data_IF_188720338906
#
_entry.id   IF_188720338906
#
_cell.length_a   1.000
_cell.length_b   1.000
_cell.length_c   1.000
_cell.angle_alpha   90.00
_cell.angle_beta   90.00
_cell.angle_gamma   90.00
#
_symmetry.space_group_name_H-M   'P 1'
#
loop_
_entity.id
_entity.type
_entity.pdbx_description
1 polymer ?
2 non-polymer ?
3 non-polymer ?
4 non-polymer ?
5 non-polymer ?
6 water ?
#
# COMPACT_ATOMS: atom_id res chain seq x y z
N UNK A 2 9.53 12.28 16.25
CA UNK A 2 8.30 13.12 16.06
C UNK A 2 7.07 12.21 16.21
N UNK A 3 5.99 12.70 16.81
CA UNK A 3 4.75 11.90 16.90
C UNK A 3 3.89 12.19 15.66
N UNK A 4 3.41 11.13 14.99
CA UNK A 4 2.74 11.30 13.69
C UNK A 4 1.47 12.14 13.75
N UNK A 5 1.33 13.06 12.81
CA UNK A 5 0.07 13.82 12.64
C UNK A 5 -0.76 13.32 11.46
N UNK A 6 -1.96 12.81 11.76
CA UNK A 6 -2.89 12.26 10.77
C UNK A 6 -3.99 13.27 10.52
N UNK A 7 -4.25 13.58 9.24
CA UNK A 7 -5.41 14.36 8.88
C UNK A 7 -6.48 13.44 8.32
N UNK A 8 -7.64 13.36 8.97
CA UNK A 8 -8.71 12.52 8.50
C UNK A 8 -9.79 13.39 7.84
N UNK A 9 -10.06 13.14 6.57
CA UNK A 9 -11.03 13.94 5.81
C UNK A 9 -12.21 13.04 5.61
N UNK A 10 -13.28 13.27 6.38
CA UNK A 10 -14.38 12.32 6.45
C UNK A 10 -15.63 13.08 6.96
N UNK A 11 -16.74 12.99 6.25
CA UNK A 11 -17.92 13.81 6.57
C UNK A 11 -18.96 13.04 7.38
N UNK A 12 -18.81 11.72 7.51
CA UNK A 12 -19.75 10.99 8.34
C UNK A 12 -19.18 10.96 9.75
N UNK A 13 -19.86 11.59 10.70
CA UNK A 13 -19.19 11.82 11.99
C UNK A 13 -18.98 10.55 12.82
N UNK A 14 -19.81 9.53 12.65
CA UNK A 14 -19.60 8.29 13.43
C UNK A 14 -18.37 7.58 12.89
N UNK A 15 -18.27 7.45 11.57
CA UNK A 15 -17.03 6.99 10.96
C UNK A 15 -15.82 7.81 11.40
N UNK A 16 -15.93 9.13 11.36
CA UNK A 16 -14.78 9.94 11.69
C UNK A 16 -14.38 9.80 13.15
N UNK A 17 -15.38 9.66 14.03
CA UNK A 17 -15.11 9.54 15.46
C UNK A 17 -14.38 8.22 15.73
N UNK A 18 -14.82 7.18 15.04
CA UNK A 18 -14.19 5.87 15.10
C UNK A 18 -12.75 5.89 14.58
N UNK A 19 -12.49 6.57 13.45
CA UNK A 19 -11.12 6.73 12.94
C UNK A 19 -10.27 7.49 13.90
N UNK A 20 -10.84 8.55 14.46
CA UNK A 20 -10.13 9.38 15.42
C UNK A 20 -9.70 8.55 16.63
N UNK A 21 -10.50 7.55 16.99
CA UNK A 21 -10.20 6.83 18.23
C UNK A 21 -9.27 5.67 17.90
N UNK A 22 -9.50 5.04 16.74
CA UNK A 22 -8.54 4.11 16.18
C UNK A 22 -7.14 4.71 16.14
N UNK A 23 -6.99 5.93 15.61
CA UNK A 23 -5.62 6.45 15.49
C UNK A 23 -5.06 6.99 16.78
N UNK A 24 -5.94 7.46 17.67
CA UNK A 24 -5.46 7.92 18.98
C UNK A 24 -4.95 6.73 19.80
N UNK A 25 -5.66 5.60 19.71
CA UNK A 25 -5.19 4.34 20.27
C UNK A 25 -3.81 3.89 19.73
N UNK A 26 -3.33 4.57 18.67
CA UNK A 26 -1.99 4.36 18.13
C UNK A 26 -1.03 5.37 18.68
N UNK A 27 -1.52 6.31 19.49
CA UNK A 27 -0.64 7.36 19.97
C UNK A 27 -0.44 8.51 19.00
N UNK A 28 -1.22 8.56 17.92
CA UNK A 28 -1.07 9.62 16.93
C UNK A 28 -1.88 10.87 17.34
N UNK A 29 -1.46 12.03 16.88
CA UNK A 29 -2.29 13.23 16.91
C UNK A 29 -3.23 13.28 15.69
N UNK A 30 -4.51 13.48 15.93
CA UNK A 30 -5.51 13.40 14.88
C UNK A 30 -6.14 14.75 14.58
N UNK A 31 -6.01 15.19 13.33
CA UNK A 31 -6.69 16.37 12.81
C UNK A 31 -7.88 15.95 11.93
N UNK A 32 -8.92 16.78 11.89
CA UNK A 32 -10.20 16.41 11.30
C UNK A 32 -10.67 17.48 10.33
N UNK A 33 -11.22 17.04 9.20
CA UNK A 33 -11.75 17.93 8.16
C UNK A 33 -12.94 17.22 7.55
N UNK A 34 -13.96 17.96 7.16
CA UNK A 34 -15.07 17.35 6.44
C UNK A 34 -15.07 17.73 4.98
N UNK A 35 -14.14 18.61 4.57
CA UNK A 35 -14.11 19.03 3.17
C UNK A 35 -12.78 19.65 2.80
N UNK A 36 -12.68 20.07 1.54
CA UNK A 36 -11.44 20.56 1.00
C UNK A 36 -11.00 21.89 1.54
N UNK A 37 -11.93 22.82 1.78
CA UNK A 37 -11.58 24.09 2.43
C UNK A 37 -10.96 23.85 3.81
N UNK A 38 -11.56 22.98 4.61
CA UNK A 38 -10.98 22.69 5.94
C UNK A 38 -9.65 21.92 5.81
N UNK A 40 -7.41 22.08 3.35
CA UNK A 40 -6.35 23.00 2.93
C UNK A 40 -5.90 23.91 4.07
N UNK A 41 -6.82 24.35 4.91
CA UNK A 41 -6.47 25.14 6.08
C UNK A 41 -5.61 24.34 7.07
N UNK A 42 -5.93 23.08 7.31
CA UNK A 42 -5.14 22.31 8.25
C UNK A 42 -3.75 22.01 7.67
N UNK A 43 -3.67 21.79 6.36
CA UNK A 43 -2.37 21.58 5.72
C UNK A 43 -1.45 22.82 5.78
N UNK A 44 -2.00 24.03 5.67
CA UNK A 44 -1.18 25.25 5.80
C UNK A 44 -0.74 25.54 7.23
N UNK A 45 -1.51 25.10 8.23
CA UNK A 45 -1.25 25.49 9.61
C UNK A 45 -0.45 24.44 10.38
N UNK A 46 -0.56 23.17 9.98
CA UNK A 46 0.07 22.12 10.75
C UNK A 46 0.94 21.27 9.86
N UNK A 47 1.76 20.46 10.51
CA UNK A 47 2.57 19.45 9.83
C UNK A 47 1.89 18.11 9.80
N UNK A 48 1.45 17.71 8.61
CA UNK A 48 0.63 16.51 8.49
C UNK A 48 1.48 15.45 7.84
N UNK A 49 1.50 14.26 8.43
CA UNK A 49 2.32 13.15 7.91
C UNK A 49 1.52 12.14 7.09
N UNK A 50 0.22 12.09 7.28
CA UNK A 50 -0.64 11.15 6.58
C UNK A 50 -2.05 11.76 6.43
N UNK A 51 -2.62 11.63 5.23
CA UNK A 51 -4.00 12.05 4.97
C UNK A 51 -4.81 10.80 4.70
N UNK A 52 -5.91 10.65 5.43
CA UNK A 52 -6.85 9.57 5.17
C UNK A 52 -8.04 10.27 4.49
N UNK A 54 -11.71 10.28 2.54
CA UNK A 54 -13.00 9.73 2.15
C UNK A 54 -13.33 10.26 0.74
N UNK A 55 -14.20 9.60 -0.01
CA UNK A 55 -14.48 10.08 -1.37
C UNK A 55 -15.77 10.93 -1.46
N UNK A 56 -16.89 10.44 -0.93
CA UNK A 56 -18.14 11.18 -0.98
C UNK A 56 -18.13 12.17 0.16
N UNK A 57 -18.02 13.44 -0.21
CA UNK A 57 -17.84 14.52 0.73
C UNK A 57 -18.83 15.66 0.37
N UNK A 58 -19.00 16.64 1.25
CA UNK A 58 -19.80 17.81 0.86
C UNK A 58 -18.87 18.64 -0.02
N UNK A 59 -19.34 19.16 -1.14
CA UNK A 59 -18.39 19.88 -1.98
C UNK A 59 -17.61 18.95 -2.90
N UNK A 60 -16.35 19.25 -3.13
CA UNK A 60 -15.54 18.46 -4.05
C UNK A 60 -15.37 17.02 -3.52
N UNK A 61 -15.41 16.04 -4.42
CA UNK A 61 -15.19 14.66 -3.98
C UNK A 61 -13.71 14.43 -3.66
N UNK A 62 -13.43 13.42 -2.84
CA UNK A 62 -12.08 13.10 -2.40
C UNK A 62 -11.09 12.66 -3.47
N UNK A 63 -11.56 12.11 -4.59
CA UNK A 63 -10.64 11.76 -5.70
C UNK A 63 -10.09 13.07 -6.26
N UNK A 64 -10.99 14.03 -6.48
CA UNK A 64 -10.56 15.35 -6.98
C UNK A 64 -9.67 16.07 -5.95
N UNK A 65 -10.02 16.04 -4.66
CA UNK A 65 -9.19 16.67 -3.64
C UNK A 65 -7.79 16.02 -3.58
N UNK A 66 -7.73 14.70 -3.72
CA UNK A 66 -6.45 14.00 -3.76
C UNK A 66 -5.59 14.44 -4.97
N UNK A 67 -6.24 14.62 -6.11
CA UNK A 67 -5.57 15.05 -7.34
C UNK A 67 -4.97 16.46 -7.15
N UNK A 68 -5.77 17.37 -6.59
CA UNK A 68 -5.28 18.71 -6.27
C UNK A 68 -4.13 18.65 -5.29
N UNK A 69 -4.30 17.86 -4.22
CA UNK A 69 -3.26 17.69 -3.21
C UNK A 69 -1.97 17.20 -3.84
N UNK A 70 -2.08 16.23 -4.74
CA UNK A 70 -0.89 15.66 -5.35
C UNK A 70 -0.12 16.61 -6.24
N UNK A 71 -0.79 17.66 -6.71
CA UNK A 71 -0.12 18.66 -7.52
C UNK A 71 0.69 19.61 -6.61
N UNK A 72 0.40 19.58 -5.31
CA UNK A 72 1.06 20.46 -4.37
C UNK A 72 2.01 19.73 -3.40
N UNK A 73 1.86 18.41 -3.29
CA UNK A 73 2.49 17.70 -2.17
C UNK A 73 2.59 16.18 -2.33
N UNK A 74 3.67 15.62 -1.82
CA UNK A 74 3.94 14.18 -1.89
C UNK A 74 3.54 13.45 -0.62
N UNK A 75 2.87 14.17 0.28
CA UNK A 75 2.41 13.60 1.56
C UNK A 75 1.75 12.19 1.43
N UNK A 76 1.99 11.34 2.42
CA UNK A 76 1.39 10.02 2.45
C UNK A 76 -0.15 10.13 2.41
N UNK A 77 -0.77 9.30 1.58
CA UNK A 77 -2.19 9.40 1.38
C UNK A 77 -2.87 8.04 1.22
N UNK A 79 -6.83 6.42 0.68
CA UNK A 79 -8.27 6.50 0.62
C UNK A 79 -8.84 5.50 1.56
N UNK A 80 -9.92 5.92 2.22
CA UNK A 80 -10.67 5.05 3.08
C UNK A 80 -12.13 5.42 2.82
N UNK A 81 -12.85 4.49 2.17
CA UNK A 81 -14.10 4.87 1.51
C UNK A 81 -15.07 3.70 1.28
N UNK A 82 -16.38 3.98 1.35
CA UNK A 82 -17.40 3.00 0.95
C UNK A 82 -17.53 2.81 -0.56
N UNK A 83 -16.70 3.48 -1.35
CA UNK A 83 -16.69 3.20 -2.79
C UNK A 83 -15.90 1.92 -3.08
N UNK A 84 -16.55 0.79 -2.84
CA UNK A 84 -15.93 -0.52 -3.05
C UNK A 84 -16.24 -0.95 -4.47
N UNK A 85 -15.58 -0.33 -5.45
CA UNK A 85 -15.72 -0.75 -6.84
C UNK A 85 -14.37 -0.60 -7.50
N UNK A 86 -14.17 -1.32 -8.58
CA UNK A 86 -12.86 -1.45 -9.15
C UNK A 86 -12.44 -0.16 -9.82
N UNK A 87 -13.39 0.56 -10.42
CA UNK A 87 -13.07 1.82 -11.08
C UNK A 87 -12.51 2.87 -10.12
N UNK A 88 -13.19 3.09 -9.01
CA UNK A 88 -12.74 4.12 -8.08
C UNK A 88 -11.45 3.74 -7.37
N UNK A 89 -11.29 2.46 -7.07
CA UNK A 89 -10.04 1.94 -6.51
C UNK A 89 -8.85 2.25 -7.43
N UNK A 90 -8.97 1.81 -8.67
CA UNK A 90 -7.94 2.06 -9.65
C UNK A 90 -7.70 3.52 -9.89
N UNK A 91 -8.76 4.34 -9.93
CA UNK A 91 -8.56 5.77 -10.09
C UNK A 91 -7.82 6.40 -8.93
N UNK A 92 -8.20 6.03 -7.71
CA UNK A 92 -7.56 6.60 -6.55
C UNK A 92 -6.07 6.29 -6.50
N UNK A 93 -5.73 5.04 -6.82
CA UNK A 93 -4.32 4.65 -6.91
C UNK A 93 -3.61 5.39 -8.04
N UNK A 94 -4.24 5.44 -9.22
CA UNK A 94 -3.66 6.16 -10.35
C UNK A 94 -3.37 7.61 -9.98
N UNK A 95 -4.29 8.25 -9.27
CA UNK A 95 -4.11 9.66 -8.89
C UNK A 95 -2.89 9.81 -7.96
N UNK A 96 -2.45 8.70 -7.32
CA UNK A 96 -1.24 8.71 -6.50
C UNK A 96 -1.44 8.44 -5.01
N UNK A 97 -2.61 7.92 -4.63
CA UNK A 97 -2.80 7.47 -3.25
C UNK A 97 -1.88 6.26 -3.03
N UNK A 98 -1.19 6.26 -1.89
CA UNK A 98 -0.38 5.12 -1.49
C UNK A 98 -1.22 3.89 -1.14
N UNK A 99 -2.46 4.09 -0.76
CA UNK A 99 -3.31 2.93 -0.55
C UNK A 99 -4.75 3.29 -0.76
N UNK A 100 -5.59 2.27 -0.82
CA UNK A 100 -7.00 2.46 -1.00
C UNK A 100 -7.72 1.39 -0.21
N UNK A 101 -8.49 1.78 0.81
CA UNK A 101 -9.09 0.84 1.72
C UNK A 101 -10.58 1.03 1.74
N UNK A 102 -11.34 -0.05 1.69
CA UNK A 102 -12.79 0.08 1.65
C UNK A 102 -13.41 -0.09 3.00
N UNK A 103 -14.55 0.57 3.19
CA UNK A 103 -15.42 0.34 4.34
C UNK A 103 -16.42 -0.72 3.93
N UNK A 104 -16.77 -1.63 4.85
CA UNK A 104 -16.21 -1.70 6.21
C UNK A 104 -14.77 -2.22 6.24
N UNK A 105 -14.02 -1.80 7.25
CA UNK A 105 -12.58 -2.08 7.26
C UNK A 105 -12.15 -2.79 8.55
N UNK A 106 -11.05 -3.53 8.48
CA UNK A 106 -10.40 -4.04 9.69
C UNK A 106 -9.48 -2.96 10.25
N UNK A 107 -9.75 -2.52 11.46
CA UNK A 107 -8.95 -1.46 12.06
C UNK A 107 -7.48 -1.84 12.20
N UNK A 108 -7.18 -3.14 12.29
CA UNK A 108 -5.78 -3.54 12.40
C UNK A 108 -5.11 -3.38 11.05
N UNK A 109 -5.77 -3.80 9.98
CA UNK A 109 -5.22 -3.59 8.66
C UNK A 109 -4.88 -2.13 8.46
N UNK A 110 -5.82 -1.26 8.82
CA UNK A 110 -5.68 0.18 8.68
C UNK A 110 -4.47 0.75 9.44
N UNK A 111 -4.30 0.38 10.73
CA UNK A 111 -3.20 0.96 11.51
C UNK A 111 -1.87 0.40 11.07
N UNK A 112 -1.87 -0.86 10.68
CA UNK A 112 -0.60 -1.42 10.22
C UNK A 112 -0.20 -0.82 8.88
N UNK A 113 -1.14 -0.67 7.95
CA UNK A 113 -0.75 -0.08 6.66
C UNK A 113 -0.26 1.36 6.91
N UNK A 114 -0.93 2.09 7.78
CA UNK A 114 -0.52 3.47 8.07
C UNK A 114 0.89 3.51 8.68
N UNK A 115 1.11 2.60 9.64
CA UNK A 115 2.42 2.49 10.26
C UNK A 115 3.53 2.20 9.24
N UNK A 116 3.34 1.19 8.40
CA UNK A 116 4.39 0.89 7.42
C UNK A 116 4.66 2.08 6.51
N UNK A 117 3.58 2.75 6.09
CA UNK A 117 3.69 3.88 5.16
C UNK A 117 4.41 5.02 5.84
N UNK A 118 4.04 5.31 7.09
CA UNK A 118 4.73 6.37 7.83
C UNK A 118 6.20 6.03 8.00
N UNK A 119 6.52 4.75 8.21
CA UNK A 119 7.93 4.35 8.33
C UNK A 119 8.70 4.69 7.07
N UNK A 120 8.03 4.60 5.93
CA UNK A 120 8.68 4.99 4.69
C UNK A 120 8.85 6.50 4.57
N UNK A 121 7.79 7.24 4.90
CA UNK A 121 7.74 8.64 4.50
C UNK A 121 8.28 9.59 5.55
N UNK B 2 16.30 5.52 -13.33
CA UNK B 2 16.79 4.15 -13.11
C UNK B 2 15.79 3.09 -13.63
N UNK B 3 16.25 1.99 -14.24
CA UNK B 3 15.33 0.93 -14.68
C UNK B 3 14.92 0.05 -13.49
N UNK B 4 13.64 -0.01 -13.13
CA UNK B 4 13.26 -0.82 -11.97
C UNK B 4 13.53 -2.31 -12.20
N UNK B 5 14.02 -2.96 -11.15
CA UNK B 5 14.31 -4.40 -11.16
C UNK B 5 13.34 -5.05 -10.16
N UNK B 6 12.56 -5.99 -10.66
CA UNK B 6 11.54 -6.65 -9.88
C UNK B 6 11.89 -8.13 -9.73
N UNK B 7 11.82 -8.64 -8.50
CA UNK B 7 12.00 -10.05 -8.21
C UNK B 7 10.65 -10.67 -7.90
N UNK B 8 10.20 -11.62 -8.70
CA UNK B 8 9.00 -12.35 -8.35
C UNK B 8 9.40 -13.72 -7.79
N UNK B 9 8.96 -13.98 -6.57
CA UNK B 9 9.21 -15.21 -5.85
C UNK B 9 7.91 -15.96 -5.92
N UNK B 10 7.86 -16.95 -6.81
CA UNK B 10 6.61 -17.57 -7.20
C UNK B 10 6.90 -18.93 -7.79
N UNK B 11 6.25 -19.96 -7.27
CA UNK B 11 6.60 -21.33 -7.62
C UNK B 11 5.85 -21.86 -8.85
N UNK B 12 4.73 -21.25 -9.21
CA UNK B 12 4.03 -21.74 -10.39
C UNK B 12 4.48 -21.04 -11.66
N UNK B 13 4.98 -21.86 -12.60
CA UNK B 13 5.53 -21.37 -13.87
C UNK B 13 4.57 -20.44 -14.60
N UNK B 14 3.33 -20.87 -14.75
CA UNK B 14 2.33 -20.09 -15.47
C UNK B 14 2.07 -18.73 -14.83
N UNK B 15 2.03 -18.69 -13.50
CA UNK B 15 1.89 -17.42 -12.79
C UNK B 15 3.14 -16.56 -12.99
N UNK B 16 4.32 -17.16 -12.94
CA UNK B 16 5.55 -16.39 -13.16
C UNK B 16 5.54 -15.75 -14.55
N UNK B 17 5.10 -16.53 -15.54
CA UNK B 17 5.12 -16.09 -16.94
C UNK B 17 4.20 -14.88 -17.11
N UNK B 18 3.03 -14.97 -16.50
CA UNK B 18 2.06 -13.88 -16.47
C UNK B 18 2.63 -12.64 -15.77
N UNK B 19 3.19 -12.80 -14.58
CA UNK B 19 3.75 -11.66 -13.84
C UNK B 19 4.86 -11.01 -14.62
N UNK B 20 5.69 -11.85 -15.25
CA UNK B 20 6.82 -11.36 -16.03
C UNK B 20 6.33 -10.50 -17.22
N UNK B 21 5.34 -10.97 -17.92
CA UNK B 21 4.87 -10.20 -19.05
C UNK B 21 4.11 -8.91 -18.59
N UNK B 22 3.37 -8.97 -17.49
CA UNK B 22 2.79 -7.74 -16.94
C UNK B 22 3.90 -6.68 -16.64
N UNK B 23 4.97 -7.09 -15.95
CA UNK B 23 5.97 -6.12 -15.52
C UNK B 23 6.91 -5.67 -16.63
N UNK B 24 7.18 -6.57 -17.58
CA UNK B 24 7.92 -6.17 -18.77
C UNK B 24 7.11 -5.15 -19.57
N UNK B 25 5.78 -5.30 -19.59
CA UNK B 25 4.92 -4.31 -20.24
C UNK B 25 4.94 -2.95 -19.50
N UNK B 26 5.65 -2.88 -18.36
CA UNK B 26 5.84 -1.63 -17.64
C UNK B 26 7.23 -1.07 -17.89
N UNK B 27 8.04 -1.78 -18.66
CA UNK B 27 9.41 -1.37 -18.82
C UNK B 27 10.36 -1.87 -17.73
N UNK B 28 9.94 -2.85 -16.93
CA UNK B 28 10.80 -3.30 -15.82
C UNK B 28 11.65 -4.49 -16.26
N UNK B 29 12.78 -4.72 -15.60
CA UNK B 29 13.50 -5.98 -15.74
C UNK B 29 13.03 -6.93 -14.64
N UNK B 30 12.71 -8.16 -15.02
CA UNK B 30 12.08 -9.11 -14.10
C UNK B 30 13.03 -10.27 -13.78
N UNK B 31 13.34 -10.46 -12.51
CA UNK B 31 14.16 -11.57 -12.04
C UNK B 31 13.19 -12.59 -11.41
N UNK B 32 13.50 -13.89 -11.52
CA UNK B 32 12.58 -14.94 -11.08
C UNK B 32 13.21 -15.93 -10.09
N UNK B 33 12.48 -16.22 -9.02
CA UNK B 33 12.90 -17.21 -8.04
C UNK B 33 11.70 -18.12 -7.81
N UNK B 34 11.94 -19.42 -7.68
CA UNK B 34 10.86 -20.35 -7.37
C UNK B 34 10.82 -20.65 -5.87
N UNK B 35 11.84 -20.23 -5.14
CA UNK B 35 11.91 -20.52 -3.71
C UNK B 35 12.88 -19.60 -3.00
N UNK B 36 13.03 -19.86 -1.70
CA UNK B 36 13.77 -18.98 -0.82
C UNK B 36 15.25 -18.96 -1.10
N UNK B 37 15.80 -20.09 -1.52
CA UNK B 37 17.24 -20.13 -1.82
C UNK B 37 17.53 -19.35 -3.11
N UNK B 38 16.76 -19.58 -4.15
CA UNK B 38 16.87 -18.76 -5.36
C UNK B 38 16.65 -17.25 -5.10
N UNK B 40 17.29 -15.58 -2.24
CA UNK B 40 18.46 -15.05 -1.55
C UNK B 40 19.61 -14.88 -2.49
N UNK B 41 19.73 -15.76 -3.45
CA UNK B 41 20.87 -15.63 -4.33
C UNK B 41 20.70 -14.46 -5.29
N UNK B 42 19.51 -14.32 -5.90
CA UNK B 42 19.24 -13.13 -6.71
C UNK B 42 19.45 -11.84 -5.93
N UNK B 43 18.97 -11.78 -4.69
CA UNK B 43 19.12 -10.57 -3.87
C UNK B 43 20.57 -10.25 -3.51
N UNK B 44 21.40 -11.26 -3.42
CA UNK B 44 22.78 -10.96 -3.08
C UNK B 44 23.59 -10.60 -4.34
N UNK B 45 23.04 -10.91 -5.52
CA UNK B 45 23.80 -10.83 -6.76
C UNK B 45 23.42 -9.65 -7.70
N UNK B 46 22.18 -9.17 -7.61
CA UNK B 46 21.60 -8.14 -8.49
C UNK B 46 20.87 -7.04 -7.72
N UNK B 47 20.87 -5.82 -8.26
CA UNK B 47 20.06 -4.77 -7.65
C UNK B 47 18.59 -5.17 -7.83
N UNK B 48 17.82 -5.03 -6.75
CA UNK B 48 16.41 -5.39 -6.75
C UNK B 48 15.66 -4.24 -6.07
N UNK B 49 14.63 -3.70 -6.74
CA UNK B 49 13.90 -2.55 -6.20
C UNK B 49 12.55 -2.92 -5.61
N UNK B 50 12.06 -4.10 -5.93
CA UNK B 50 10.76 -4.51 -5.45
C UNK B 50 10.70 -6.02 -5.48
N UNK B 51 10.26 -6.62 -4.38
CA UNK B 51 10.05 -8.07 -4.31
C UNK B 51 8.55 -8.38 -4.30
N UNK B 52 8.10 -9.26 -5.18
CA UNK B 52 6.71 -9.67 -5.16
C UNK B 52 6.74 -11.08 -4.58
N UNK B 54 5.05 -14.56 -3.24
CA UNK B 54 4.00 -15.56 -3.10
C UNK B 54 4.16 -16.20 -1.69
N UNK B 55 3.09 -16.76 -1.13
CA UNK B 55 3.25 -17.41 0.19
C UNK B 55 3.47 -18.93 0.13
N UNK B 56 2.62 -19.66 -0.58
CA UNK B 56 2.78 -21.11 -0.66
C UNK B 56 3.88 -21.48 -1.65
N UNK B 57 5.03 -21.88 -1.10
CA UNK B 57 6.23 -22.13 -1.89
C UNK B 57 6.81 -23.47 -1.42
N UNK B 58 7.57 -24.16 -2.25
CA UNK B 58 8.35 -25.30 -1.74
C UNK B 58 9.38 -24.77 -0.78
N UNK B 59 9.61 -25.45 0.34
CA UNK B 59 10.56 -24.94 1.33
C UNK B 59 9.90 -23.93 2.26
N UNK B 60 10.64 -22.91 2.67
CA UNK B 60 10.06 -21.89 3.55
C UNK B 60 8.94 -21.14 2.86
N UNK B 61 7.91 -20.79 3.63
CA UNK B 61 6.78 -20.06 3.07
C UNK B 61 7.12 -18.58 2.88
N UNK B 62 6.29 -17.87 2.12
CA UNK B 62 6.57 -16.47 1.82
C UNK B 62 6.60 -15.57 3.05
N UNK B 63 5.80 -15.90 4.07
CA UNK B 63 5.71 -15.03 5.25
C UNK B 63 7.03 -15.04 6.01
N UNK B 64 7.60 -16.22 6.18
CA UNK B 64 8.89 -16.35 6.84
C UNK B 64 10.00 -15.77 5.95
N UNK B 65 9.97 -16.09 4.66
CA UNK B 65 10.90 -15.44 3.74
C UNK B 65 10.83 -13.89 3.90
N UNK B 66 9.62 -13.33 3.96
CA UNK B 66 9.46 -11.89 4.20
C UNK B 66 10.11 -11.39 5.50
N UNK B 67 9.97 -12.18 6.56
CA UNK B 67 10.51 -11.87 7.90
C UNK B 67 12.03 -11.80 7.86
N UNK B 68 12.63 -12.75 7.17
CA UNK B 68 14.06 -12.82 7.02
C UNK B 68 14.52 -11.64 6.15
N UNK B 69 13.79 -11.40 5.08
CA UNK B 69 14.11 -10.28 4.20
C UNK B 69 14.12 -8.99 5.02
N UNK B 70 13.10 -8.79 5.85
CA UNK B 70 13.04 -7.57 6.66
C UNK B 70 14.13 -7.40 7.74
N UNK B 71 14.83 -8.48 8.10
CA UNK B 71 15.92 -8.31 9.07
C UNK B 71 17.20 -7.78 8.39
N UNK B 72 17.34 -8.05 7.09
CA UNK B 72 18.48 -7.58 6.26
C UNK B 72 18.24 -6.24 5.52
N UNK B 73 17.00 -6.00 5.07
CA UNK B 73 16.72 -4.99 4.05
C UNK B 73 15.36 -4.32 4.18
N UNK B 74 15.25 -3.08 3.72
CA UNK B 74 13.96 -2.40 3.71
C UNK B 74 13.43 -2.19 2.30
N UNK B 75 13.88 -3.06 1.39
CA UNK B 75 13.42 -3.08 0.03
C UNK B 75 11.87 -3.17 -0.03
N UNK B 76 11.30 -2.47 -0.99
CA UNK B 76 9.86 -2.53 -1.26
C UNK B 76 9.40 -3.98 -1.41
N UNK B 77 8.26 -4.31 -0.83
CA UNK B 77 7.81 -5.69 -0.79
C UNK B 77 6.30 -5.77 -0.88
N UNK B 79 3.17 -8.80 -1.06
CA UNK B 79 2.65 -10.12 -1.22
C UNK B 79 1.65 -10.17 -2.39
N UNK B 80 1.69 -11.28 -3.13
CA UNK B 80 0.74 -11.60 -4.19
C UNK B 80 0.52 -13.08 -4.02
N UNK B 81 -0.65 -13.42 -3.49
CA UNK B 81 -0.83 -14.78 -2.99
C UNK B 81 -2.26 -15.23 -3.08
N UNK B 82 -2.48 -16.52 -3.29
CA UNK B 82 -3.84 -17.05 -3.18
C UNK B 82 -4.36 -17.18 -1.76
N UNK B 83 -3.52 -16.87 -0.76
CA UNK B 83 -3.95 -16.90 0.65
C UNK B 83 -4.81 -15.68 0.94
N UNK B 84 -6.08 -15.81 0.57
CA UNK B 84 -7.06 -14.74 0.67
C UNK B 84 -7.84 -14.96 1.96
N UNK B 85 -7.21 -14.61 3.07
CA UNK B 85 -7.81 -14.67 4.38
C UNK B 85 -7.17 -13.60 5.22
N UNK B 86 -7.95 -13.13 6.20
CA UNK B 86 -7.63 -11.98 7.00
C UNK B 86 -6.36 -12.13 7.83
N UNK B 87 -6.12 -13.34 8.31
CA UNK B 87 -4.98 -13.62 9.20
C UNK B 87 -3.67 -13.47 8.43
N UNK B 88 -3.57 -14.11 7.27
CA UNK B 88 -2.34 -14.03 6.48
C UNK B 88 -2.08 -12.59 5.99
N UNK B 89 -3.14 -11.92 5.61
CA UNK B 89 -3.04 -10.53 5.16
C UNK B 89 -2.47 -9.69 6.26
N UNK B 90 -3.04 -9.80 7.45
CA UNK B 90 -2.58 -9.02 8.59
C UNK B 90 -1.17 -9.38 9.02
N UNK B 91 -0.84 -10.65 9.04
CA UNK B 91 0.53 -11.06 9.32
C UNK B 91 1.53 -10.52 8.32
N UNK B 92 1.20 -10.66 7.04
CA UNK B 92 2.11 -10.19 5.99
C UNK B 92 2.41 -8.72 6.14
N UNK B 93 1.37 -7.93 6.41
CA UNK B 93 1.54 -6.48 6.62
C UNK B 93 2.32 -6.20 7.92
N UNK B 94 1.91 -6.88 9.00
CA UNK B 94 2.61 -6.75 10.28
C UNK B 94 4.11 -7.05 10.16
N UNK B 95 4.45 -8.09 9.41
CA UNK B 95 5.85 -8.46 9.13
C UNK B 95 6.62 -7.33 8.37
N UNK B 96 5.88 -6.44 7.71
CA UNK B 96 6.48 -5.28 7.12
C UNK B 96 6.35 -5.22 5.59
N UNK B 97 5.49 -6.04 5.00
CA UNK B 97 5.18 -5.83 3.57
C UNK B 97 4.46 -4.50 3.37
N UNK B 98 4.82 -3.82 2.29
CA UNK B 98 4.18 -2.56 1.93
C UNK B 98 2.79 -2.80 1.37
N UNK B 99 2.55 -4.00 0.85
CA UNK B 99 1.20 -4.25 0.38
C UNK B 99 0.92 -5.72 0.38
N UNK B 100 -0.35 -6.07 0.20
CA UNK B 100 -0.75 -7.48 0.23
C UNK B 100 -1.90 -7.62 -0.78
N UNK B 101 -1.66 -8.35 -1.83
CA UNK B 101 -2.62 -8.47 -2.91
C UNK B 101 -2.98 -9.93 -3.12
N UNK B 102 -4.27 -10.21 -3.27
CA UNK B 102 -4.73 -11.59 -3.47
C UNK B 102 -4.95 -11.96 -4.92
N UNK B 103 -4.68 -13.23 -5.21
CA UNK B 103 -5.03 -13.85 -6.49
C UNK B 103 -6.45 -14.40 -6.35
N UNK B 104 -7.28 -14.20 -7.36
CA UNK B 104 -6.88 -13.54 -8.60
C UNK B 104 -6.90 -12.02 -8.46
N UNK B 105 -6.14 -11.34 -9.31
CA UNK B 105 -5.90 -9.93 -9.13
C UNK B 105 -6.18 -9.18 -10.44
N UNK B 106 -6.45 -7.88 -10.32
CA UNK B 106 -6.48 -7.00 -11.47
C UNK B 106 -5.05 -6.53 -11.78
N UNK B 107 -4.56 -6.80 -12.98
CA UNK B 107 -3.18 -6.42 -13.32
C UNK B 107 -2.95 -4.92 -13.25
N UNK B 108 -3.94 -4.07 -13.57
CA UNK B 108 -3.74 -2.61 -13.42
C UNK B 108 -3.51 -2.24 -11.99
N UNK B 109 -4.22 -2.91 -11.09
CA UNK B 109 -4.09 -2.58 -9.69
C UNK B 109 -2.70 -2.94 -9.21
N UNK B 110 -2.24 -4.13 -9.58
CA UNK B 110 -0.89 -4.57 -9.27
C UNK B 110 0.15 -3.56 -9.79
N UNK B 111 0.06 -3.16 -11.06
CA UNK B 111 1.15 -2.31 -11.57
C UNK B 111 1.10 -0.90 -11.06
N UNK B 112 -0.09 -0.39 -10.75
CA UNK B 112 -0.15 0.98 -10.22
C UNK B 112 0.34 1.03 -8.77
N UNK B 113 -0.02 0.03 -7.95
CA UNK B 113 0.52 -0.08 -6.60
C UNK B 113 2.07 -0.24 -6.62
N UNK B 114 2.59 -1.05 -7.53
CA UNK B 114 4.04 -1.22 -7.68
C UNK B 114 4.68 0.11 -8.04
N UNK B 115 4.09 0.81 -9.01
CA UNK B 115 4.61 2.09 -9.44
C UNK B 115 4.60 3.15 -8.32
N UNK B 116 3.48 3.29 -7.60
CA UNK B 116 3.49 4.25 -6.49
C UNK B 116 4.51 3.85 -5.42
N UNK B 117 4.59 2.57 -5.13
CA UNK B 117 5.56 2.10 -4.12
C UNK B 117 7.02 2.39 -4.58
N UNK B 118 7.31 2.09 -5.82
CA UNK B 118 8.65 2.38 -6.34
C UNK B 118 8.98 3.87 -6.34
N UNK B 119 7.99 4.71 -6.65
CA UNK B 119 8.17 6.18 -6.64
C UNK B 119 8.55 6.61 -5.26
N UNK B 120 7.98 5.93 -4.26
CA UNK B 120 8.28 6.26 -2.87
C UNK B 120 9.60 5.73 -2.39
N UNK B 121 10.12 4.66 -3.01
CA UNK B 121 11.34 4.02 -2.50
C UNK B 121 12.60 4.15 -3.36
#
# INVERSE_FOLDING_TARGET
>A
XQTPHILIVEDELVTRNTLKSIFEAEGYDVFEATDGAEXHQILSEYDINLVIXDINLPGKNGLLLARELREQANVALXFLTGRDNEVDKILGLEIGADDYITKPFNPRELTIRARNLLSRTXQ
>B
XQTPHILIVEDELVTRNTLKSIFEAEGYDVFEATDGAEXHQILSEYDINLVIXDINLPGKNGLLLARELREQANVALXFLTGRDNEVDKILGLEIGADDYITKPFNPRELTIRARNLLSRTXQ
#
